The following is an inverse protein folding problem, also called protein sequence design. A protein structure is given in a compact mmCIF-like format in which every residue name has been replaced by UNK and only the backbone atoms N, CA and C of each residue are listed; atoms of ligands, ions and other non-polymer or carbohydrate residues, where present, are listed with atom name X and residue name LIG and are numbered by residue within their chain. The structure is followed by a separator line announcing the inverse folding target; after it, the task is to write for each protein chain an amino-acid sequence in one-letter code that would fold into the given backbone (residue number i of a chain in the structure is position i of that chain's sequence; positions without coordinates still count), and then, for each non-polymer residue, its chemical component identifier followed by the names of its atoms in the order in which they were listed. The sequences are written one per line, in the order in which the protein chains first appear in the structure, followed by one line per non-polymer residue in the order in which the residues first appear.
data_IF_881203278934
#
_entry.id   IF_881203278934
#
_cell.length_a   1.000
_cell.length_b   1.000
_cell.length_c   1.000
_cell.angle_alpha   90.00
_cell.angle_beta   90.00
_cell.angle_gamma   90.00
#
_symmetry.space_group_name_H-M   'P 1'
#
loop_
_entity.id
_entity.type
_entity.pdbx_description
1 polymer ?
#
# COMPACT_ATOMS: atom_id res chain seq x y z
N UNK A 1 -26.34 -7.60 -10.04
CA UNK A 1 -27.03 -7.95 -9.25
C UNK A 1 -27.98 -9.28 -10.12
N UNK A 2 -28.46 -10.37 -9.60
CA UNK A 2 -29.07 -11.21 -10.14
C UNK A 2 -30.64 -10.44 -9.80
N UNK A 3 -31.61 -10.10 -10.50
CA UNK A 3 -32.69 -9.37 -9.63
C UNK A 3 -33.96 -10.54 -9.33
N UNK A 4 -33.86 -10.77 -8.30
CA UNK A 4 -35.02 -12.01 -8.32
C UNK A 4 -35.59 -11.94 -6.99
N UNK A 5 -36.95 -11.38 -7.74
CA UNK A 5 -37.80 -10.79 -6.40
C UNK A 5 -38.48 -11.82 -5.35
N UNK A 6 -37.89 -11.07 -4.28
CA UNK A 6 -37.79 -12.17 -2.76
C UNK A 6 -39.26 -12.15 -2.70
N UNK A 7 -40.20 -11.67 -2.94
CA UNK A 7 -41.80 -11.15 -2.34
C UNK A 7 -42.45 -12.62 -3.50
N UNK A 8 -42.80 -13.79 -3.33
CA UNK A 8 -43.34 -14.63 -4.06
C UNK A 8 -45.01 -14.36 -3.97
N UNK A 9 -45.47 -13.42 -3.23
CA UNK A 9 -46.99 -13.21 -3.12
C UNK A 9 -47.34 -11.66 -2.59
N UNK A 10 -46.41 -10.75 -3.35
CA UNK A 10 -46.65 -9.38 -3.36
C UNK A 10 -47.45 -8.82 -4.45
N UNK A 11 -48.64 -8.22 -4.05
CA UNK A 11 -49.43 -7.35 -5.14
C UNK A 11 -48.64 -6.18 -5.49
N UNK A 12 -47.60 -5.57 -4.96
CA UNK A 12 -47.00 -4.55 -5.43
C UNK A 12 -45.79 -5.00 -6.32
N UNK A 13 -45.17 -3.93 -7.40
CA UNK A 13 -44.26 -4.68 -8.02
C UNK A 13 -42.50 -3.87 -7.47
N UNK A 14 -42.51 -3.07 -6.35
CA UNK A 14 -41.71 -2.94 -5.50
C UNK A 14 -41.14 -3.19 -4.45
N UNK A 15 -39.93 -3.44 -4.47
CA UNK A 15 -39.12 -3.78 -3.10
C UNK A 15 -38.33 -3.01 -2.06
N UNK A 16 -38.41 -3.09 -1.39
CA UNK A 16 -37.55 -2.19 -0.17
C UNK A 16 -36.31 -2.89 0.00
N UNK A 17 -34.91 -2.59 -0.37
CA UNK A 17 -33.87 -3.24 -0.34
C UNK A 17 -33.11 -2.16 0.73
N UNK A 18 -32.53 -2.37 2.16
CA UNK A 18 -31.80 -2.12 2.95
C UNK A 18 -30.36 -2.03 2.34
N UNK A 19 -29.30 -1.29 1.68
CA UNK A 19 -28.26 -1.39 1.79
C UNK A 19 -27.29 -0.07 2.62
N UNK A 20 -25.87 -0.45 2.29
CA UNK A 20 -24.78 0.37 2.74
C UNK A 20 -23.94 0.61 1.60
N UNK A 21 -23.84 1.96 1.37
CA UNK A 21 -22.65 1.88 0.58
C UNK A 21 -21.78 3.15 0.87
N UNK A 22 -20.11 2.75 0.66
CA UNK A 22 -19.15 3.71 0.73
C UNK A 22 -18.43 4.03 -0.31
N UNK A 23 -18.39 5.17 -0.99
CA UNK A 23 -17.88 6.32 -1.67
C UNK A 23 -16.34 6.47 -1.55
N UNK A 24 -15.72 6.14 -1.89
CA UNK A 24 -14.19 6.11 -1.96
C UNK A 24 -13.40 7.30 -3.40
N UNK A 25 -13.47 8.54 -3.20
CA UNK A 25 -12.62 9.38 -4.62
C UNK A 25 -10.96 9.28 -4.15
N UNK A 26 -10.17 9.57 -5.00
CA UNK A 26 -8.69 9.47 -5.25
C UNK A 26 -8.79 10.85 -4.58
N UNK A 27 -7.94 11.60 -4.05
CA UNK A 27 -7.79 13.07 -3.50
C UNK A 27 -6.32 13.27 -4.75
N UNK A 28 -5.99 14.48 -4.63
CA UNK A 28 -4.80 14.60 -5.11
C UNK A 28 -3.82 14.39 -4.00
N UNK A 29 -2.71 13.85 -4.40
CA UNK A 29 -1.78 13.53 -3.35
C UNK A 29 -0.87 14.77 -3.04
N UNK A 30 -0.47 15.21 -1.70
CA UNK A 30 -0.14 16.03 -1.03
C UNK A 30 1.16 16.21 -1.68
N UNK A 31 1.74 17.66 -2.12
CA UNK A 31 3.11 17.83 -3.07
C UNK A 31 4.31 17.83 -1.38
N UNK A 32 5.00 16.32 -1.60
CA UNK A 32 5.87 16.89 -0.81
C UNK A 32 7.16 17.61 -1.29
N UNK A 33 7.17 18.46 -0.61
CA UNK A 33 7.78 20.11 -1.42
C UNK A 33 9.40 19.72 -0.28
N UNK A 34 9.95 18.43 -0.91
CA UNK A 34 10.99 18.38 -0.19
C UNK A 34 12.47 19.30 -1.28
N UNK A 35 12.19 20.12 -1.33
CA UNK A 35 13.11 21.06 -2.19
C UNK A 35 13.83 21.58 -0.91
N UNK A 36 15.05 20.98 -1.12
CA UNK A 36 16.26 21.54 -0.56
C UNK A 36 16.27 22.34 0.84
N UNK A 37 16.27 22.00 1.79
CA UNK A 37 16.79 22.47 3.01
C UNK A 37 17.99 22.70 2.93
N UNK A 38 19.11 22.73 2.26
CA UNK A 38 20.63 23.24 1.82
C UNK A 38 21.24 23.99 1.87
N UNK A 39 20.20 25.63 1.38
CA UNK A 39 21.18 26.89 1.22
C UNK A 39 20.54 27.65 2.10
N UNK A 40 19.77 27.87 3.30
CA UNK A 40 19.95 28.87 5.11
C UNK A 40 20.82 28.46 5.50
N UNK A 41 21.52 29.52 5.95
CA UNK A 41 22.28 29.31 6.91
C UNK A 41 21.62 29.58 8.33
N UNK A 42 21.98 28.82 9.03
CA UNK A 42 21.33 28.65 10.68
C UNK A 42 21.82 30.32 11.59
N UNK A 43 21.02 30.85 11.71
CA UNK A 43 21.04 32.11 12.39
C UNK A 43 20.22 31.76 13.85
N UNK A 44 20.78 30.88 14.42
CA UNK A 44 20.53 30.59 15.85
C UNK A 44 19.66 32.14 16.21
N UNK A 45 18.43 32.59 16.70
CA UNK A 45 18.18 33.34 17.82
C UNK A 45 16.35 33.02 17.65
N UNK A 46 15.99 32.26 19.15
CA UNK A 46 14.43 32.12 19.57
C UNK A 46 13.46 30.70 19.41
N UNK A 47 14.20 30.03 20.26
CA UNK A 47 13.32 28.93 21.24
C UNK A 47 12.35 30.13 21.92
N UNK A 48 10.87 30.17 21.20
CA UNK A 48 9.97 30.44 22.14
C UNK A 48 8.89 30.37 21.94
N UNK A 49 8.03 30.82 20.17
CA UNK A 49 7.17 30.65 19.63
C UNK A 49 6.43 29.94 19.06
N UNK A 50 5.83 29.15 18.88
CA UNK A 50 4.55 28.60 18.31
C UNK A 50 3.62 27.79 19.46
N UNK A 51 3.39 27.54 20.33
CA UNK A 51 1.92 27.31 20.52
C UNK A 51 0.79 27.72 19.12
N UNK A 52 0.99 26.88 18.22
CA UNK A 52 -0.04 26.60 17.30
C UNK A 52 -1.42 26.10 17.57
N UNK A 53 -2.58 25.92 17.76
CA UNK A 53 -3.31 24.76 17.01
C UNK A 53 -3.18 24.33 16.08
N UNK A 54 -2.10 24.19 15.42
CA UNK A 54 -1.52 23.51 14.10
C UNK A 54 -2.76 21.94 14.37
N UNK A 55 -3.88 22.36 13.18
CA UNK A 55 -4.41 21.15 13.04
C UNK A 55 -3.41 20.57 11.82
N UNK A 56 -3.09 19.16 12.51
CA UNK A 56 -1.69 18.07 12.05
C UNK A 56 -1.60 18.83 10.48
N UNK A 57 -0.70 19.14 10.01
CA UNK A 57 -0.13 19.16 8.88
C UNK A 57 0.09 17.92 7.97
N UNK A 58 -0.63 17.49 7.07
CA UNK A 58 -0.90 16.14 6.32
C UNK A 58 0.38 15.42 6.25
N UNK A 59 1.03 16.48 6.24
CA UNK A 59 2.96 16.06 5.69
C UNK A 59 3.56 15.24 6.91
N UNK A 60 3.33 15.33 8.51
CA UNK A 60 3.73 14.36 9.12
C UNK A 60 3.37 12.92 8.94
N UNK A 61 1.89 12.93 8.55
CA UNK A 61 1.03 11.32 8.71
C UNK A 61 1.37 10.81 7.35
N UNK A 62 2.72 11.39 6.49
CA UNK A 62 2.94 10.76 5.17
C UNK A 62 4.28 10.24 5.38
N UNK A 63 5.23 10.02 6.86
CA UNK A 63 6.23 9.63 6.50
C UNK A 63 7.14 8.50 6.42
N UNK A 64 6.10 7.51 6.51
CA UNK A 64 6.32 5.92 6.78
C UNK A 64 5.58 5.32 5.09
N UNK A 65 6.38 4.64 4.64
CA UNK A 65 5.60 4.14 3.11
C UNK A 65 4.71 3.07 3.87
N UNK A 66 3.72 2.68 3.08
CA UNK A 66 2.60 1.57 3.75
C UNK A 66 2.69 0.77 2.64
N UNK A 67 2.59 -0.46 3.28
CA UNK A 67 2.31 -1.75 2.53
C UNK A 67 1.46 -2.06 2.11
N UNK A 68 1.09 -2.05 0.53
CA UNK A 68 0.03 -1.90 0.03
C UNK A 68 -0.57 -3.56 -0.78
N UNK A 69 0.11 -4.15 -0.29
CA UNK A 69 0.30 -5.88 -0.72
C UNK A 69 0.61 -6.86 0.54
N UNK A 70 -0.14 -7.72 0.93
CA UNK A 70 0.70 -8.69 1.77
C UNK A 70 2.11 -9.19 1.93
N UNK A 71 2.14 -9.01 2.84
CA UNK A 71 3.77 -9.27 3.11
C UNK A 71 4.05 -10.64 2.34
N UNK A 72 5.42 -10.97 1.13
CA UNK A 72 5.58 -12.12 0.63
C UNK A 72 6.91 -12.72 1.70
N UNK A 73 6.65 -13.59 2.61
CA UNK A 73 7.41 -14.70 3.70
C UNK A 73 8.17 -15.28 3.02
N UNK A 74 9.43 -15.25 2.79
CA UNK A 74 10.47 -16.05 2.01
C UNK A 74 10.93 -16.76 2.98
N UNK A 75 12.10 -17.57 2.99
CA UNK A 75 13.52 -18.14 3.83
C UNK A 75 13.90 -17.30 3.72
N UNK A 76 14.61 -16.61 4.85
CA UNK A 76 15.67 -15.96 4.84
C UNK A 76 14.82 -14.38 4.44
N UNK A 77 14.37 -14.13 3.82
CA UNK A 77 13.87 -12.10 3.56
C UNK A 77 12.05 -12.45 3.97
N UNK A 78 11.98 -11.35 3.68
CA UNK A 78 10.46 -10.51 3.10
C UNK A 78 10.61 -9.63 2.20
N UNK A 79 9.55 -9.89 1.42
CA UNK A 79 9.23 -9.35 0.24
C UNK A 79 7.92 -7.90 0.37
N UNK A 80 8.07 -6.58 0.74
CA UNK A 80 6.94 -5.44 0.80
C UNK A 80 7.12 -4.88 -0.45
N UNK A 81 5.62 -5.00 -0.87
CA UNK A 81 5.09 -3.59 -1.72
C UNK A 81 4.41 -2.96 -1.03
N UNK A 82 5.33 -1.62 -1.01
CA UNK A 82 5.07 -0.27 -0.41
C UNK A 82 4.62 1.06 -1.41
N UNK A 83 3.80 1.88 -1.26
CA UNK A 83 3.64 3.09 -1.20
C UNK A 83 4.39 4.01 -0.78
N UNK A 84 5.83 4.62 -1.12
CA UNK A 84 6.94 5.41 -0.59
C UNK A 84 6.54 6.61 -1.07
N UNK A 85 7.11 7.67 -0.11
CA UNK A 85 6.56 8.95 0.18
C UNK A 85 7.23 10.31 -1.52
N UNK A 86 7.74 9.18 -2.61
CA UNK A 86 8.18 9.03 -3.60
C UNK A 86 7.00 9.34 -4.76
N UNK A 87 5.96 8.56 -4.48
CA UNK A 87 4.91 8.91 -5.43
C UNK A 87 4.44 7.30 -6.16
N UNK A 88 5.88 6.38 -5.96
CA UNK A 88 5.82 5.32 -6.49
C UNK A 88 5.69 4.24 -5.65
N UNK A 89 5.63 2.75 -6.41
CA UNK A 89 5.08 1.97 -5.82
C UNK A 89 6.38 1.32 -6.03
N UNK A 90 7.30 0.44 -4.97
CA UNK A 90 8.34 0.36 -4.06
C UNK A 90 8.30 -1.20 -3.60
N UNK A 91 9.22 -2.26 -4.68
CA UNK A 91 9.24 -3.22 -3.56
C UNK A 91 11.09 -3.41 -2.92
N UNK A 92 10.69 -3.11 -1.79
CA UNK A 92 11.56 -3.52 -0.88
C UNK A 92 11.70 -5.09 -0.67
N UNK A 93 13.15 -5.60 -0.29
CA UNK A 93 13.29 -6.87 0.15
C UNK A 93 14.08 -7.07 1.74
N UNK A 94 13.56 -7.46 2.48
CA UNK A 94 13.91 -7.33 4.11
C UNK A 94 14.63 -8.48 4.40
N UNK A 95 16.10 -8.32 3.93
CA UNK A 95 16.81 -9.24 4.35
C UNK A 95 16.91 -10.06 6.26
N UNK A 96 17.52 -11.00 6.56
CA UNK A 96 17.27 -11.60 7.71
C UNK A 96 18.28 -10.70 8.00
N UNK A 97 19.75 -10.74 7.38
CA UNK A 97 21.35 -10.06 7.16
C UNK A 97 20.81 -8.30 7.44
N UNK A 98 19.93 -7.79 7.51
CA UNK A 98 19.61 -6.48 7.58
C UNK A 98 19.47 -6.08 8.93
N UNK A 99 18.55 -6.91 9.94
CA UNK A 99 18.37 -6.68 11.67
C UNK A 99 17.68 -8.18 11.91
N UNK A 100 18.18 -8.07 12.74
CA UNK A 100 16.87 -9.25 13.82
C UNK A 100 15.29 -8.31 13.82
N UNK A 101 15.53 -7.36 14.45
CA UNK A 101 14.29 -6.66 14.25
C UNK A 101 13.62 -6.84 13.40
N UNK A 102 14.08 -5.63 12.15
CA UNK A 102 13.59 -5.41 11.17
C UNK A 102 12.77 -6.28 10.51
N UNK A 103 13.93 -7.52 10.28
CA UNK A 103 13.19 -8.94 9.74
C UNK A 103 11.82 -9.43 10.62
N UNK A 104 11.96 -9.42 11.95
CA UNK A 104 10.99 -10.06 12.52
C UNK A 104 9.75 -9.13 12.68
N UNK A 105 9.20 -8.30 12.50
CA UNK A 105 8.74 -6.57 12.32
C UNK A 105 8.43 -6.84 10.63
N UNK A 106 8.95 -7.10 9.90
CA UNK A 106 8.27 -7.31 8.14
C UNK A 106 7.85 -8.57 8.46
N UNK A 107 8.26 -9.50 8.98
CA UNK A 107 7.17 -10.64 9.34
C UNK A 107 6.19 -10.51 9.64
N UNK A 108 5.91 -9.77 10.56
CA UNK A 108 4.53 -9.65 11.47
C UNK A 108 4.33 -8.53 10.71
N UNK A 109 4.46 -8.09 9.87
CA UNK A 109 3.71 -6.83 9.21
C UNK A 109 2.38 -7.73 7.98
N UNK A 110 1.45 -6.63 8.23
CA UNK A 110 -0.12 -7.09 7.13
C UNK A 110 0.32 -6.26 6.32
N UNK A 111 -0.91 -6.12 5.07
CA UNK A 111 -1.59 -5.31 4.42
C UNK A 111 -2.13 -3.92 4.96
N UNK A 112 -1.72 -3.24 4.39
CA UNK A 112 -2.17 -1.40 5.18
C UNK A 112 -0.78 -0.93 6.01
N UNK A 113 0.01 -1.90 7.08
CA UNK A 113 0.68 -1.33 7.72
C UNK A 113 1.95 0.33 7.31
N UNK A 114 2.17 0.86 7.92
CA UNK A 114 3.33 1.49 7.94
C UNK A 114 4.55 1.12 8.07
N UNK A 115 5.51 1.09 7.40
CA UNK A 115 6.96 0.75 7.36
C UNK A 115 7.93 1.48 7.73
N UNK A 116 8.29 2.02 9.00
CA UNK A 116 9.31 2.87 9.68
C UNK A 116 10.49 2.31 9.36
N UNK A 117 11.19 1.06 9.16
CA UNK A 117 12.13 0.86 8.44
C UNK A 117 12.56 0.71 7.10
N UNK A 118 13.78 1.28 7.15
CA UNK A 118 14.60 1.25 5.79
C UNK A 118 14.52 -0.21 5.23
N UNK A 119 15.38 -0.22 4.36
CA UNK A 119 15.62 -1.39 3.37
C UNK A 119 16.96 -1.72 3.18
N UNK A 120 18.01 -2.46 3.29
CA UNK A 120 19.48 -2.36 3.15
C UNK A 120 19.38 -2.06 1.80
N UNK A 121 18.30 -2.64 0.81
CA UNK A 121 18.83 -2.20 -1.21
C UNK A 121 17.87 -0.93 -1.46
N UNK A 122 17.98 -0.31 -2.25
CA UNK A 122 17.08 0.77 -2.67
C UNK A 122 15.78 -0.54 -3.19
N UNK A 123 14.60 0.29 -2.75
CA UNK A 123 13.44 -0.38 -3.23
C UNK A 123 13.00 -0.49 -5.31
N UNK A 124 12.83 -1.27 -5.51
CA UNK A 124 12.94 -2.05 -6.88
C UNK A 124 11.29 -0.86 -7.40
N UNK A 125 11.15 0.17 -8.25
CA UNK A 125 9.94 0.59 -8.67
C UNK A 125 9.24 -0.16 -9.66
N UNK A 126 8.04 -0.72 -9.19
CA UNK A 126 6.82 -1.53 -9.75
C UNK A 126 5.74 -0.93 -10.23
N UNK A 127 5.97 -0.89 -11.80
CA UNK A 127 5.11 -0.17 -12.54
C UNK A 127 3.54 -0.94 -12.78
N UNK A 128 2.46 -0.93 -11.84
CA UNK A 128 1.47 -1.31 -11.78
C UNK A 128 0.64 -1.25 -13.55
N UNK A 129 1.46 -0.84 -14.14
CA UNK A 129 0.38 -0.24 -15.32
C UNK A 129 0.62 -1.76 -15.99
N UNK A 130 -0.76 -2.44 -16.45
CA UNK A 130 -0.82 -4.36 -16.44
C UNK A 130 -0.98 -4.21 -17.52
N UNK A 131 -0.19 -4.99 -17.99
CA UNK A 131 -0.11 -5.56 -19.69
C UNK A 131 1.09 -6.96 -19.60
N UNK A 132 1.16 -7.53 -18.28
CA UNK A 132 2.17 -8.98 -18.33
C UNK A 132 1.01 -10.00 -17.43
N UNK A 133 0.80 -10.62 -18.19
CA UNK A 133 -0.28 -11.69 -17.44
C UNK A 133 0.46 -12.46 -16.84
N UNK A 134 0.64 -12.16 -15.38
CA UNK A 134 1.29 -12.84 -14.19
C UNK A 134 0.58 -14.09 -13.84
N UNK A 135 -0.98 -13.90 -13.81
CA UNK A 135 -1.80 -15.04 -13.62
C UNK A 135 -1.41 -16.28 -14.62
N UNK A 136 -1.17 -16.29 -15.67
CA UNK A 136 -1.03 -17.78 -16.32
C UNK A 136 -0.40 -19.01 -16.65
N UNK A 137 0.78 -18.46 -15.90
CA UNK A 137 1.94 -19.74 -15.90
C UNK A 137 1.48 -21.08 -15.14
N UNK A 138 0.68 -20.61 -14.15
CA UNK A 138 -0.13 -21.78 -13.06
C UNK A 138 -0.65 -22.86 -14.06
N UNK A 139 -1.79 -21.96 -14.91
CA UNK A 139 -2.27 -22.49 -15.96
C UNK A 139 -1.94 -23.79 -16.77
N UNK A 140 -1.04 -23.15 -18.08
CA UNK A 140 0.08 -24.11 -19.02
C UNK A 140 0.72 -25.30 -18.29
N UNK A 141 0.54 -25.38 -16.88
CA UNK A 141 1.60 -27.03 -16.58
C UNK A 141 0.52 -28.22 -16.63
N UNK A 142 -0.58 -27.50 -16.67
CA UNK A 142 -2.07 -28.76 -16.31
C UNK A 142 -2.37 -29.17 -17.78
N UNK A 143 -2.03 -28.15 -18.84
CA UNK A 143 -2.75 -28.84 -20.00
C UNK A 143 -2.07 -29.52 -20.57
N UNK A 144 -0.38 -29.31 -20.56
CA UNK A 144 0.55 -30.43 -21.53
C UNK A 144 0.95 -32.09 -20.78
N UNK A 145 0.25 -31.87 -19.65
CA UNK A 145 -0.35 -33.30 -19.12
C UNK A 145 -1.63 -34.29 -19.85
N UNK A 146 -2.36 -34.00 -20.10
CA UNK A 146 -3.42 -34.20 -20.64
C UNK A 146 -3.03 -34.29 -22.17
N UNK A 147 -2.38 -33.87 -22.50
CA UNK A 147 -2.20 -34.25 -24.40
C UNK A 147 -1.45 -35.67 -24.75
N UNK A 148 -1.01 -36.52 -23.54
CA UNK A 148 -0.11 -37.72 -23.67
C UNK A 148 -0.54 -39.11 -22.91
N UNK A 149 -1.73 -39.00 -23.02
CA UNK A 149 -2.34 -40.21 -22.23
C UNK A 149 -3.81 -40.72 -23.55
#
# INVERSE_FOLDING_TARGET
PKFLKDTKHSNKSEEDAKFSYVIIKRGLRPNSNHSNLTNQPIISSNLNDLQSHQNPTPTSLLQWPRIILPPHKCKGHVILDVCSNSGNIERLIIPKSQGKQDYYDARKSFWGDSWPHGSKKPGLIKNLDGNKSRGDRRRKKKEFQLDQN
#
